data_IF_643658280917
#
_entry.id   IF_643658280917
#
_cell.length_a   1.000
_cell.length_b   1.000
_cell.length_c   1.000
_cell.angle_alpha   90.00
_cell.angle_beta   90.00
_cell.angle_gamma   90.00
#
_symmetry.space_group_name_H-M   'P 1'
#
loop_
_entity.id
_entity.type
_entity.pdbx_description
1 polymer ?
#
# COMPACT_ATOMS: atom_id res chain seq x y z
N UNK A 1 3.65 6.94 2.94
CA UNK A 1 2.39 7.47 3.90
C UNK A 1 2.14 6.73 4.85
N UNK A 2 2.56 5.10 4.36
CA UNK A 2 2.95 3.87 5.35
C UNK A 2 3.68 4.06 7.00
N UNK A 3 5.01 4.12 6.16
CA UNK A 3 5.77 5.14 7.69
C UNK A 3 5.50 5.47 8.49
N UNK A 4 4.39 6.80 8.37
CA UNK A 4 4.21 7.27 9.29
C UNK A 4 2.38 7.06 10.50
N UNK A 5 1.71 6.22 9.43
CA UNK A 5 1.00 5.38 10.21
C UNK A 5 1.68 4.33 10.64
N UNK A 6 2.57 3.44 10.32
CA UNK A 6 3.59 2.77 11.43
C UNK A 6 3.88 3.34 12.82
N UNK A 7 4.72 4.58 12.59
CA UNK A 7 5.05 5.24 13.97
C UNK A 7 4.03 5.65 14.88
N UNK A 8 3.04 6.23 14.00
CA UNK A 8 1.51 6.45 15.20
C UNK A 8 1.09 5.25 16.16
N UNK A 9 0.81 4.15 15.11
CA UNK A 9 0.83 2.90 15.69
C UNK A 9 1.39 2.21 16.93
N UNK A 10 3.20 2.49 16.73
CA UNK A 10 4.10 2.10 17.64
C UNK A 10 4.05 2.90 18.86
N UNK A 11 4.03 4.96 18.49
CA UNK A 11 4.04 5.53 20.02
C UNK A 11 2.54 4.95 20.25
N UNK A 12 1.25 4.71 20.02
CA UNK A 12 0.41 4.25 20.35
C UNK A 12 0.51 2.99 21.46
N UNK A 13 1.39 2.12 21.08
CA UNK A 13 1.02 1.01 21.83
C UNK A 13 2.92 1.13 22.95
N UNK A 14 3.71 2.09 22.76
CA UNK A 14 4.82 2.84 23.60
C UNK A 14 3.83 3.35 25.16
N UNK A 15 3.22 4.50 24.56
CA UNK A 15 2.57 4.89 25.51
C UNK A 15 1.20 4.30 26.03
N UNK A 16 0.88 3.20 25.70
CA UNK A 16 -0.62 3.03 26.01
C UNK A 16 -0.64 2.85 27.24
N UNK A 17 -0.07 3.04 28.11
CA UNK A 17 -0.53 2.53 29.80
C UNK A 17 -0.49 3.91 30.25
N UNK A 18 -0.45 4.88 29.51
CA UNK A 18 -0.68 6.61 29.87
C UNK A 18 -1.59 7.29 29.21
N UNK A 19 -2.21 6.88 27.91
CA UNK A 19 -3.05 7.24 27.32
C UNK A 19 -4.46 6.95 27.44
N UNK A 20 -5.32 8.33 27.21
CA UNK A 20 -6.84 7.68 27.36
C UNK A 20 -7.18 7.05 26.38
N UNK A 21 -8.21 6.34 26.15
CA UNK A 21 -8.87 5.93 25.13
C UNK A 21 -9.16 6.63 24.41
N UNK A 22 -9.91 7.92 24.50
CA UNK A 22 -10.20 8.71 23.60
C UNK A 22 -9.26 8.85 22.57
N UNK A 23 -7.77 9.16 22.95
CA UNK A 23 -6.71 9.80 22.43
C UNK A 23 -6.06 8.79 21.89
N UNK A 24 -6.93 7.10 21.78
CA UNK A 24 -6.21 5.87 21.38
C UNK A 24 -7.10 6.16 20.10
N UNK A 25 -8.46 6.61 20.00
CA UNK A 25 -9.69 6.26 18.91
C UNK A 25 -9.15 7.10 17.81
N UNK A 26 -9.01 8.63 18.49
CA UNK A 26 -8.64 9.87 17.43
C UNK A 26 -7.44 9.34 16.74
N UNK A 27 -6.12 9.25 17.30
CA UNK A 27 -4.89 8.59 16.57
C UNK A 27 -5.30 7.94 15.36
N UNK A 28 -6.33 5.91 15.92
CA UNK A 28 -6.90 5.56 14.92
C UNK A 28 -7.75 5.85 13.72
N UNK A 29 -8.46 7.00 14.04
CA UNK A 29 -9.71 7.95 13.15
C UNK A 29 -8.18 8.44 12.25
N UNK A 30 -6.84 9.39 12.89
CA UNK A 30 -6.23 9.94 11.61
C UNK A 30 -5.37 8.92 10.87
N UNK A 31 -4.76 7.45 11.54
CA UNK A 31 -4.24 6.75 10.32
C UNK A 31 -5.39 6.09 9.74
N UNK A 32 -6.72 6.16 9.95
CA UNK A 32 -7.88 5.61 9.22
C UNK A 32 -7.92 6.21 7.76
N UNK A 33 -8.16 7.46 8.16
CA UNK A 33 -8.46 8.53 7.39
C UNK A 33 -7.28 8.91 6.29
N UNK A 34 -5.93 8.64 6.71
CA UNK A 34 -4.87 8.61 5.72
C UNK A 34 -4.34 7.39 4.97
N UNK A 35 -5.11 5.92 5.39
CA UNK A 35 -5.04 5.10 4.32
C UNK A 35 -6.20 5.07 3.60
N UNK A 36 -7.08 5.63 3.54
CA UNK A 36 -8.20 5.66 3.07
C UNK A 36 -7.90 7.30 1.91
N UNK A 37 -6.88 8.03 2.25
CA UNK A 37 -6.55 8.99 1.09
C UNK A 37 -5.38 8.45 -0.11
N UNK A 38 -4.76 7.31 0.60
CA UNK A 38 -3.51 6.68 -0.34
C UNK A 38 -4.61 5.82 -1.09
N UNK A 39 -5.20 4.98 -0.43
CA UNK A 39 -6.36 4.19 -1.90
C UNK A 39 -6.62 4.78 -2.70
N UNK A 40 -7.01 6.61 -2.75
CA UNK A 40 -7.93 6.80 -3.80
C UNK A 40 -6.59 7.59 -4.52
N UNK A 41 -5.78 7.94 -4.17
CA UNK A 41 -4.64 9.02 -4.54
C UNK A 41 -3.20 8.54 -5.27
N UNK A 42 -3.26 6.94 -5.17
CA UNK A 42 -1.86 6.48 -5.17
C UNK A 42 -1.74 5.17 -6.28
N UNK A 43 -0.92 5.16 -6.85
CA UNK A 43 -0.27 3.71 -7.92
C UNK A 43 0.43 2.83 -6.52
N UNK A 44 -1.09 1.61 -6.07
CA UNK A 44 -0.68 0.91 -4.91
C UNK A 44 -0.80 -0.52 -5.63
N UNK A 45 0.03 -1.30 -5.84
CA UNK A 45 0.03 -2.55 -6.32
C UNK A 45 -0.65 -3.61 -4.88
N UNK A 46 -0.77 -3.43 -3.86
CA UNK A 46 -1.83 -4.01 -3.11
C UNK A 46 -2.92 -3.08 -2.41
N UNK A 47 -3.81 -2.87 -2.79
CA UNK A 47 -5.10 -1.95 -2.65
C UNK A 47 -5.77 -3.50 -1.87
N UNK A 48 -5.94 -4.59 -2.03
CA UNK A 48 -6.45 -5.54 -1.20
C UNK A 48 -6.10 -5.25 0.70
N UNK A 49 -4.77 -5.55 0.87
CA UNK A 49 -3.78 -5.19 1.97
C UNK A 49 -4.72 -4.16 2.77
N UNK A 50 -4.53 -2.97 1.92
CA UNK A 50 -4.75 -1.94 2.81
C UNK A 50 -6.20 -1.76 3.33
N UNK A 51 -7.22 -2.30 2.15
CA UNK A 51 -8.54 -2.46 3.16
C UNK A 51 -8.84 -3.47 3.97
N UNK A 52 -8.11 -4.65 3.70
CA UNK A 52 -8.07 -5.27 5.55
C UNK A 52 -7.65 -4.77 6.14
N UNK A 53 -6.43 -3.85 6.02
CA UNK A 53 -5.73 -3.07 7.72
C UNK A 53 -6.70 -2.12 8.10
N UNK A 54 -7.27 -1.14 7.15
CA UNK A 54 -8.38 -0.18 7.32
C UNK A 54 -9.82 -1.03 8.04
N UNK A 55 -10.19 -1.95 7.62
CA UNK A 55 -11.02 -2.52 8.69
C UNK A 55 -10.89 -3.30 9.51
N UNK A 56 -9.52 -3.75 9.65
CA UNK A 56 -8.92 -3.82 10.92
C UNK A 56 -8.55 -2.60 12.02
N UNK A 57 -8.39 -1.72 11.37
CA UNK A 57 -8.81 -0.54 12.09
C UNK A 57 -10.45 -0.69 12.77
N UNK A 58 -10.94 -0.64 11.88
CA UNK A 58 -12.57 -0.29 12.17
C UNK A 58 -12.99 -1.62 13.46
N UNK A 59 -12.29 -2.60 13.02
CA UNK A 59 -13.49 -3.52 14.09
C UNK A 59 -12.66 -2.96 15.76
N UNK A 60 -11.04 -2.89 15.26
CA UNK A 60 -10.48 -2.66 16.86
C UNK A 60 -11.00 -1.24 17.49
N UNK A 61 -11.42 0.04 16.64
CA UNK A 61 -12.52 0.80 17.55
C UNK A 61 -13.47 1.04 18.13
N UNK A 62 -14.24 0.06 17.03
CA UNK A 62 -15.89 -0.52 17.57
C UNK A 62 -15.53 -1.15 18.82
N UNK A 63 -14.48 -2.33 19.09
CA UNK A 63 -14.38 -2.54 20.33
C UNK A 63 -13.46 -2.13 21.65
N UNK A 64 -12.93 -0.82 21.30
CA UNK A 64 -11.82 -0.58 22.62
C UNK A 64 -12.49 -0.51 23.52
N UNK A 65 -13.67 -0.18 23.81
CA UNK A 65 -14.22 0.15 24.96
C UNK A 65 -14.28 -0.99 25.83
N UNK A 66 -14.68 -2.33 25.31
CA UNK A 66 -15.36 -3.02 25.88
C UNK A 66 -13.93 -4.32 25.50
N UNK A 67 -12.67 -4.19 25.59
CA UNK A 67 -11.48 -4.90 25.46
C UNK A 67 -10.77 -4.75 26.62
N UNK A 68 -10.50 -6.09 26.86
CA UNK A 68 -9.44 -5.98 28.45
C UNK A 68 -8.13 -5.06 27.77
N UNK A 69 -7.38 -4.79 28.95
CA UNK A 69 -6.29 -3.99 29.09
C UNK A 69 -5.21 -4.87 27.72
N UNK A 70 -5.27 -6.50 28.10
CA UNK A 70 -4.32 -7.30 27.27
C UNK A 70 -5.14 -7.42 25.62
N UNK A 71 -6.24 -7.17 25.83
CA UNK A 71 -6.46 -7.68 24.32
C UNK A 71 -5.98 -6.70 23.33
N UNK A 72 -6.10 -5.23 24.12
CA UNK A 72 -6.24 -3.99 23.54
C UNK A 72 -4.81 -3.92 23.04
N UNK A 73 -3.79 -4.28 23.83
CA UNK A 73 -2.72 -4.05 23.47
C UNK A 73 -2.26 -5.12 22.24
N UNK A 74 -2.42 -6.36 22.19
CA UNK A 74 -2.55 -7.61 21.20
C UNK A 74 -3.08 -6.61 20.24
N UNK A 75 -4.17 -6.09 20.10
CA UNK A 75 -4.63 -5.34 18.88
C UNK A 75 -3.96 -4.59 18.23
N UNK A 76 -3.33 -3.49 18.97
CA UNK A 76 -2.10 -2.69 18.71
C UNK A 76 -0.97 -3.41 18.35
N UNK A 77 -0.62 -4.60 18.88
CA UNK A 77 0.37 -5.22 18.14
C UNK A 77 0.06 -5.47 16.58
N UNK A 78 -1.06 -6.02 16.49
CA UNK A 78 -1.03 -6.86 15.64
C UNK A 78 -1.80 -5.63 14.22
N UNK A 79 -2.16 -4.21 14.61
CA UNK A 79 -2.18 -3.47 13.43
C UNK A 79 -0.80 -3.26 12.91
N UNK A 80 0.28 -2.99 14.13
CA UNK A 80 1.97 -2.98 13.95
C UNK A 80 2.13 -3.64 13.23
N UNK A 81 2.24 -5.05 13.02
CA UNK A 81 2.35 -6.04 12.58
C UNK A 81 1.79 -6.48 10.58
N UNK A 82 0.97 -5.86 10.41
CA UNK A 82 0.07 -5.55 9.50
C UNK A 82 0.46 -4.40 8.60
N UNK A 83 0.74 -3.08 9.23
CA UNK A 83 1.41 -1.97 8.68
C UNK A 83 2.57 -2.26 7.98
N UNK A 84 3.34 -3.11 9.23
CA UNK A 84 4.88 -3.23 8.69
C UNK A 84 4.96 -4.58 7.38
N UNK A 85 4.19 -5.36 6.88
CA UNK A 85 3.91 -6.25 6.00
C UNK A 85 3.33 -5.67 4.84
N UNK A 86 2.29 -4.59 5.25
CA UNK A 86 1.98 -3.67 3.58
C UNK A 86 3.24 -3.03 3.06
N UNK A 87 4.16 -2.29 4.15
CA UNK A 87 5.42 -1.46 3.67
C UNK A 87 6.40 -2.58 3.16
N UNK A 88 6.42 -3.75 3.50
CA UNK A 88 7.37 -4.58 3.01
C UNK A 88 7.09 -5.10 1.50
N UNK A 89 5.81 -5.77 1.34
CA UNK A 89 4.81 -6.04 0.02
C UNK A 89 5.07 -5.31 -0.76
N UNK A 90 4.89 -3.44 -0.27
CA UNK A 90 4.54 -2.29 -1.48
C UNK A 90 6.16 -2.19 -1.75
N UNK A 91 6.78 -1.84 -0.80
CA UNK A 91 8.78 -2.14 -0.93
C UNK A 91 8.81 -2.87 -2.59
N UNK A 92 8.89 -4.27 -2.07
CA UNK A 92 9.34 -5.45 -2.94
C UNK A 92 8.35 -4.65 -4.59
N UNK A 93 7.03 -4.95 -4.31
CA UNK A 93 6.70 -4.58 -5.71
C UNK A 93 6.92 -2.95 -6.43
N UNK A 94 7.35 -2.15 -5.95
CA UNK A 94 8.15 -1.19 -5.89
C UNK A 94 9.32 -1.64 -6.92
N UNK A 95 10.49 -1.84 -5.70
CA UNK A 95 12.07 -2.59 -6.78
C UNK A 95 11.59 -3.78 -7.82
N UNK A 96 10.91 -4.17 -7.51
CA UNK A 96 10.32 -5.22 -9.16
C UNK A 96 9.72 -4.50 -10.46
N UNK A 97 9.24 -3.48 -10.03
CA UNK A 97 8.34 -2.25 -10.94
C UNK A 97 9.87 -1.86 -11.57
N UNK A 98 10.77 -1.25 -11.06
CA UNK A 98 11.66 -0.43 -11.08
C UNK A 98 12.69 -1.38 -11.72
N UNK A 99 12.89 -2.24 -11.71
CA UNK A 99 13.65 -3.72 -12.22
C UNK A 99 13.48 -3.82 -14.11
N UNK A 100 11.75 -4.00 -13.42
CA UNK A 100 10.94 -4.17 -14.95
C UNK A 100 11.45 -3.05 -15.87
N UNK A 101 11.20 -1.46 -15.49
CA UNK A 101 11.47 -0.51 -16.15
C UNK A 101 12.62 -0.88 -16.82
N UNK A 102 13.88 -1.02 -16.24
CA UNK A 102 15.37 -0.62 -15.93
C UNK A 102 16.01 -1.86 -17.37
N UNK A 103 14.72 -2.94 -17.12
CA UNK A 103 15.05 -4.35 -18.10
C UNK A 103 14.99 -3.64 -19.37
N UNK A 104 13.21 -3.39 -19.70
CA UNK A 104 13.12 -2.64 -21.13
C UNK A 104 13.57 -1.80 -21.51
N UNK A 105 14.26 -0.92 -20.56
CA UNK A 105 15.32 0.47 -21.45
C UNK A 105 16.47 -0.11 -21.84
N UNK A 106 17.14 -1.12 -21.39
CA UNK A 106 18.23 -1.83 -21.90
C UNK A 106 17.82 -3.20 -23.15
N UNK A 107 16.61 -3.48 -23.44
CA UNK A 107 16.73 -4.19 -24.57
C UNK A 107 16.76 -3.70 -25.69
N UNK A 108 17.96 -4.10 -26.45
CA UNK A 108 18.01 -4.15 -28.19
C UNK A 108 16.75 -4.42 -28.81
N UNK A 109 16.01 -3.01 -29.30
CA UNK A 109 14.80 -2.64 -30.06
C UNK A 109 15.12 -2.73 -31.19
N UNK A 110 16.60 -2.40 -31.65
CA UNK A 110 16.79 -2.51 -32.94
C UNK A 110 16.20 -3.55 -34.39
N UNK A 111 16.33 -4.55 -34.02
CA UNK A 111 16.06 -5.99 -34.44
C UNK A 111 13.87 -5.64 -35.02
N UNK A 112 13.55 -5.06 -33.83
CA UNK A 112 12.27 -4.73 -34.27
C UNK A 112 11.91 -4.74 -35.18
N UNK A 113 10.18 -4.47 -35.65
CA UNK A 113 9.44 -3.80 -36.32
C UNK A 113 8.90 -2.67 -35.85
N UNK A 114 8.53 -1.86 -37.05
CA UNK A 114 7.96 -0.67 -36.11
C UNK A 114 6.66 -0.89 -35.52
N UNK A 115 6.33 -1.41 -35.79
CA UNK A 115 4.66 -2.27 -35.06
C UNK A 115 5.09 -2.37 -33.29
N UNK A 116 6.50 -3.32 -33.28
CA UNK A 116 7.03 -3.65 -32.38
C UNK A 116 7.10 -2.90 -31.48
N UNK A 117 8.12 -1.64 -31.82
CA UNK A 117 9.07 -0.70 -30.85
C UNK A 117 8.00 0.72 -30.76
N UNK A 118 6.91 0.22 -31.58
CA UNK A 118 5.69 1.11 -30.75
C UNK A 118 5.28 0.72 -29.88
N UNK A 119 4.99 -0.36 -29.59
CA UNK A 119 3.87 -1.04 -28.28
C UNK A 119 4.94 -0.91 -27.44
N UNK A 120 6.73 -1.49 -27.47
CA UNK A 120 7.59 -1.50 -26.56
C UNK A 120 7.13 0.00 -26.03
N UNK A 121 8.03 0.92 -26.73
CA UNK A 121 7.63 2.54 -26.00
C UNK A 121 6.65 3.31 -25.66
N UNK A 122 5.21 2.16 -26.23
CA UNK A 122 3.93 2.64 -25.06
C UNK A 122 4.16 1.82 -23.98
N UNK A 123 3.71 0.62 -23.83
CA UNK A 123 4.45 0.20 -22.98
C UNK A 123 5.24 0.68 -21.50
N UNK A 124 6.87 0.82 -22.07
CA UNK A 124 7.87 1.56 -21.09
C UNK A 124 6.74 3.36 -20.16
N UNK A 125 6.42 3.66 -21.28
CA UNK A 125 5.67 5.01 -20.85
C UNK A 125 4.27 4.80 -20.01
N UNK A 126 3.34 4.04 -20.28
CA UNK A 126 2.49 3.38 -19.26
C UNK A 126 3.58 2.89 -17.72
N UNK A 127 4.27 1.95 -18.11
CA UNK A 127 4.91 1.64 -16.73
C UNK A 127 6.02 2.84 -15.98
N UNK A 128 6.27 3.39 -16.46
CA UNK A 128 6.69 4.75 -15.57
C UNK A 128 5.83 5.80 -15.45
N UNK A 129 4.44 5.09 -15.81
CA UNK A 129 3.07 6.18 -15.05
C UNK A 129 2.28 5.42 -13.99
N UNK A 130 3.34 3.86 -13.93
CA UNK A 130 2.81 2.84 -12.39
C UNK A 130 1.58 1.83 -13.02
N UNK A 131 1.34 1.79 -14.14
CA UNK A 131 0.55 0.78 -14.34
C UNK A 131 0.91 -0.71 -14.37
N UNK A 132 0.36 -1.27 -13.83
CA UNK A 132 0.94 -2.59 -13.89
C UNK A 132 0.92 -3.69 -15.33
N UNK A 133 1.32 -4.71 -15.47
CA UNK A 133 1.85 -4.99 -16.67
C UNK A 133 0.22 -5.50 -17.49
N UNK A 134 -0.53 -6.13 -16.08
CA UNK A 134 -1.42 -6.85 -16.40
C UNK A 134 -2.63 -5.31 -16.92
N UNK A 135 -2.71 -4.30 -16.21
CA UNK A 135 -3.23 -3.08 -16.71
C UNK A 135 -2.74 -3.08 -18.31
N UNK A 136 -1.55 -2.64 -18.18
CA UNK A 136 -1.59 -2.49 -19.92
C UNK A 136 -1.86 -3.41 -20.99
N UNK A 137 -1.28 -4.87 -20.80
CA UNK A 137 -2.56 -5.69 -21.59
C UNK A 137 -3.90 -5.87 -22.05
N UNK A 138 -4.87 -5.26 -20.53
CA UNK A 138 -6.17 -4.66 -20.65
C UNK A 138 -5.68 -3.65 -21.48
N UNK A 139 -5.38 -2.65 -21.53
CA UNK A 139 -5.41 -1.80 -22.28
C UNK A 139 -4.94 -1.74 -23.34
N UNK A 140 -4.30 -2.40 -23.87
CA UNK A 140 -3.86 -2.84 -25.23
C UNK A 140 -4.94 -3.70 -26.25
N UNK A 141 -5.54 -4.40 -25.14
CA UNK A 141 -6.73 -5.10 -25.98
C UNK A 141 -7.35 -4.12 -26.30
N UNK A 142 -7.78 -2.98 -25.56
CA UNK A 142 -8.87 -2.31 -25.83
C UNK A 142 -9.19 -1.42 -26.95
N UNK A 143 -7.40 -1.08 -27.44
CA UNK A 143 -7.56 -0.41 -28.90
C UNK A 143 -6.86 -1.11 -29.93
N UNK A 144 -7.89 -2.28 -29.87
CA UNK A 144 -7.56 -3.27 -30.98
C UNK A 144 -9.51 -3.61 -31.52
#
# INVERSE_FOLDING_TARGET
MFKKARNQIFELKKDYSKIKFYEIEVKLIEIEKEMVITLNKEVIFFKPLIKEFISHIRSFKTRLYKLKHKDRLNSLSKLEKEINYIIEEQTKAENYHKELIETMENENIDKLSETEKYYHHLKLKLLKKGYSEDEYEELARSML
#
